data_IF_838964223557
#
_entry.id   IF_838964223557
#
_cell.length_a   1.000
_cell.length_b   1.000
_cell.length_c   1.000
_cell.angle_alpha   90.00
_cell.angle_beta   90.00
_cell.angle_gamma   90.00
#
_symmetry.space_group_name_H-M   'P 1'
#
loop_
_entity.id
_entity.type
_entity.pdbx_description
1 polymer ?
#
# COMPACT_ATOMS: atom_id res chain seq x y z
N UNK A 1 -24.00 -19.29 20.35
CA UNK A 1 -24.18 -20.15 18.70
C UNK A 1 -25.36 -20.52 18.93
N UNK A 2 -26.37 -20.05 19.44
CA UNK A 2 -28.16 -20.42 19.59
C UNK A 2 -28.48 -20.60 17.94
N UNK A 3 -29.19 -21.48 17.38
CA UNK A 3 -29.73 -22.04 16.62
C UNK A 3 -28.69 -22.13 15.12
N UNK A 4 -27.41 -22.79 15.68
CA UNK A 4 -26.16 -23.59 15.06
C UNK A 4 -26.70 -24.94 14.98
N UNK A 5 -26.45 -25.76 14.03
CA UNK A 5 -26.49 -27.59 13.93
C UNK A 5 -25.10 -27.64 13.71
N UNK A 6 -24.52 -28.71 15.03
CA UNK A 6 -23.32 -29.09 14.62
C UNK A 6 -22.80 -30.16 14.61
N UNK A 7 -21.51 -30.41 13.60
CA UNK A 7 -21.10 -31.86 13.96
C UNK A 7 -20.00 -31.48 15.05
N UNK A 8 -20.06 -32.97 15.95
CA UNK A 8 -19.13 -32.89 17.15
C UNK A 8 -18.29 -34.11 16.78
N UNK A 9 -16.88 -34.05 18.02
CA UNK A 9 -15.82 -35.03 17.95
C UNK A 9 -15.30 -34.77 18.85
N UNK A 10 -14.94 -35.84 19.63
CA UNK A 10 -13.82 -35.50 20.93
C UNK A 10 -12.99 -37.05 21.21
N UNK A 11 -12.54 -36.86 22.25
CA UNK A 11 -11.97 -38.32 22.65
C UNK A 11 -12.41 -38.82 23.73
N UNK A 12 -13.41 -39.83 24.30
CA UNK A 12 -13.42 -40.17 25.49
C UNK A 12 -12.66 -40.43 26.34
N UNK A 13 -12.66 -40.83 27.69
CA UNK A 13 -11.36 -41.11 28.78
C UNK A 13 -10.93 -42.62 28.28
N UNK A 14 -11.69 -43.72 27.66
CA UNK A 14 -11.13 -44.77 27.05
C UNK A 14 -10.18 -45.08 25.91
N UNK A 15 -9.98 -43.69 25.62
CA UNK A 15 -8.79 -43.53 24.05
C UNK A 15 -9.70 -43.51 22.76
N UNK A 16 -10.98 -43.74 23.07
CA UNK A 16 -12.07 -43.93 21.88
C UNK A 16 -12.66 -42.80 21.24
N UNK A 17 -12.57 -42.80 19.97
CA UNK A 17 -13.33 -41.05 19.20
C UNK A 17 -14.63 -41.21 19.10
N UNK A 18 -15.34 -40.16 19.86
CA UNK A 18 -16.78 -40.38 19.80
C UNK A 18 -16.68 -38.83 18.00
N UNK A 19 -17.86 -39.61 17.34
CA UNK A 19 -18.41 -38.14 16.45
C UNK A 19 -19.93 -38.37 16.27
N UNK A 20 -20.57 -37.05 16.37
CA UNK A 20 -22.17 -37.24 16.12
C UNK A 20 -22.43 -36.01 15.46
N UNK A 21 -24.30 -35.78 15.87
CA UNK A 21 -24.71 -34.66 15.65
C UNK A 21 -25.30 -33.93 16.49
N UNK A 22 -25.67 -32.54 16.76
CA UNK A 22 -26.21 -31.72 18.02
C UNK A 22 -26.77 -30.86 17.26
N UNK A 23 -27.80 -30.43 17.98
CA UNK A 23 -28.81 -29.42 17.34
C UNK A 23 -28.57 -28.50 18.82
N UNK A 24 -27.97 -27.42 18.04
CA UNK A 24 -27.54 -25.73 19.65
C UNK A 24 -28.80 -25.37 19.70
N UNK A 25 -29.44 -25.20 20.49
CA UNK A 25 -30.72 -24.86 20.91
C UNK A 25 -30.79 -23.75 22.35
N UNK A 26 -29.46 -23.88 23.14
CA UNK A 26 -29.52 -22.41 23.59
C UNK A 26 -27.44 -22.36 24.21
N UNK A 27 -27.20 -21.68 24.55
CA UNK A 27 -26.02 -20.73 24.99
C UNK A 27 -25.39 -21.89 26.24
N UNK A 28 -26.12 -22.91 26.80
CA UNK A 28 -26.04 -23.35 27.58
C UNK A 28 -25.81 -25.18 27.57
N UNK A 29 -26.14 -25.02 26.36
CA UNK A 29 -25.48 -26.50 25.47
C UNK A 29 -24.80 -27.80 25.98
N UNK A 30 -24.92 -29.02 26.55
CA UNK A 30 -23.80 -29.71 26.99
C UNK A 30 -23.38 -30.71 25.09
N UNK A 31 -23.61 -30.08 24.34
CA UNK A 31 -23.71 -31.30 23.17
C UNK A 31 -24.17 -32.18 22.91
N UNK A 32 -25.25 -31.89 23.27
CA UNK A 32 -26.52 -33.61 23.27
C UNK A 32 -26.49 -34.25 21.66
N UNK A 33 -26.09 -35.69 21.67
CA UNK A 33 -26.68 -35.81 20.33
C UNK A 33 -28.18 -36.09 19.96
N UNK A 34 -27.85 -35.71 19.02
CA UNK A 34 -29.71 -35.25 18.16
C UNK A 34 -29.47 -35.47 17.00
N UNK A 35 -30.40 -35.13 15.84
CA UNK A 35 -30.56 -35.37 14.32
C UNK A 35 -30.37 -33.52 14.01
N UNK A 36 -30.08 -33.24 13.04
CA UNK A 36 -30.33 -32.10 12.03
C UNK A 36 -31.36 -32.36 11.40
N UNK A 37 -31.64 -30.58 10.76
CA UNK A 37 -32.35 -30.28 10.22
C UNK A 37 -32.47 -30.87 8.56
N UNK A 38 -31.40 -31.23 8.31
CA UNK A 38 -31.27 -32.23 7.01
C UNK A 38 -30.14 -32.99 7.08
N UNK A 39 -30.57 -34.17 6.01
CA UNK A 39 -29.82 -35.52 5.99
C UNK A 39 -28.66 -35.35 6.07
N UNK A 40 -28.05 -36.18 7.10
CA UNK A 40 -26.54 -36.93 7.39
C UNK A 40 -26.38 -38.15 7.08
N UNK A 41 -25.40 -38.02 6.17
CA UNK A 41 -25.53 -39.87 5.66
C UNK A 41 -24.53 -40.69 6.44
N UNK A 42 -23.18 -40.06 6.89
CA UNK A 42 -22.15 -40.34 7.92
C UNK A 42 -21.16 -38.96 8.40
N UNK A 43 -20.82 -39.68 9.75
CA UNK A 43 -20.32 -38.64 10.34
C UNK A 43 -19.28 -39.37 10.85
N UNK A 44 -17.90 -39.35 10.99
CA UNK A 44 -17.06 -40.13 11.57
C UNK A 44 -15.70 -39.03 11.99
N UNK A 45 -14.81 -39.55 12.86
CA UNK A 45 -13.72 -38.66 13.42
C UNK A 45 -12.36 -39.63 13.61
N UNK A 46 -11.28 -38.89 13.87
CA UNK A 46 -9.94 -39.74 13.72
C UNK A 46 -9.03 -38.61 14.89
N UNK A 47 -8.38 -39.12 15.73
CA UNK A 47 -7.30 -38.50 16.79
C UNK A 47 -6.22 -38.87 16.64
N UNK A 48 -5.31 -37.97 16.00
CA UNK A 48 -3.75 -38.15 15.61
C UNK A 48 -3.16 -37.59 15.59
N UNK A 49 -1.35 -37.71 16.27
CA UNK A 49 -0.43 -36.51 16.67
C UNK A 49 -1.50 -35.25 17.71
N UNK A 50 -2.25 -35.64 18.04
CA UNK A 50 -2.91 -34.55 18.90
C UNK A 50 -4.08 -33.33 17.84
N UNK A 51 -4.50 -33.85 17.16
CA UNK A 51 -5.09 -33.34 16.00
C UNK A 51 -6.76 -34.59 16.07
N UNK A 52 -7.16 -33.66 16.59
CA UNK A 52 -9.16 -34.04 15.57
C UNK A 52 -9.22 -33.55 14.68
N UNK A 53 -9.47 -34.50 13.43
CA UNK A 53 -9.90 -34.38 12.40
C UNK A 53 -11.72 -35.67 12.13
N UNK A 54 -12.79 -34.49 11.90
CA UNK A 54 -13.80 -35.18 11.64
C UNK A 54 -14.40 -35.14 10.42
N UNK A 55 -15.10 -35.90 9.71
CA UNK A 55 -15.30 -36.50 8.21
C UNK A 55 -16.76 -36.53 8.76
N UNK A 56 -17.79 -35.60 7.80
CA UNK A 56 -18.92 -35.95 7.21
C UNK A 56 -19.48 -35.53 6.32
N UNK A 57 -20.77 -36.09 5.57
CA UNK A 57 -21.33 -36.36 4.53
C UNK A 57 -22.50 -36.12 4.53
N UNK A 58 -22.87 -35.31 3.83
CA UNK A 58 -25.06 -34.86 4.26
C UNK A 58 -24.74 -34.03 3.25
N UNK A 59 -26.31 -34.25 3.36
CA UNK A 59 -27.15 -33.49 1.99
C UNK A 59 -27.47 -31.60 2.74
N UNK A 60 -26.91 -30.77 1.70
CA UNK A 60 -27.00 -29.49 1.89
C UNK A 60 -28.82 -28.93 2.03
N UNK A 61 -28.77 -28.32 3.35
CA UNK A 61 -30.06 -27.87 3.44
C UNK A 61 -30.99 -26.69 2.74
N UNK A 62 -31.59 -27.16 1.78
CA UNK A 62 -32.40 -26.58 0.51
C UNK A 62 -30.84 -26.45 -1.04
N UNK A 63 -31.00 -25.61 -1.57
CA UNK A 63 -29.95 -25.02 -2.22
C UNK A 63 -28.51 -23.42 -2.13
N UNK A 64 -28.24 -23.41 -0.72
CA UNK A 64 -27.61 -22.59 -0.93
C UNK A 64 -26.35 -22.69 -1.03
N UNK A 65 -25.58 -21.80 -2.00
CA UNK A 65 -24.21 -22.45 -2.32
C UNK A 65 -23.45 -21.57 -1.38
N UNK A 66 -23.75 -20.64 -0.22
CA UNK A 66 -22.47 -19.95 0.44
C UNK A 66 -23.18 -20.26 1.45
N UNK A 67 -22.64 -21.14 2.48
CA UNK A 67 -23.11 -21.42 3.73
C UNK A 67 -22.09 -20.83 5.10
N UNK A 68 -23.03 -19.98 6.16
CA UNK A 68 -22.12 -20.41 7.48
C UNK A 68 -21.70 -20.89 8.12
N UNK A 69 -20.69 -20.91 8.74
CA UNK A 69 -19.93 -22.01 9.81
C UNK A 69 -19.39 -21.30 10.72
N UNK A 70 -19.32 -21.98 12.12
CA UNK A 70 -18.80 -21.79 12.78
C UNK A 70 -18.00 -23.33 13.37
N UNK A 71 -16.80 -22.87 14.34
CA UNK A 71 -15.82 -23.77 14.66
C UNK A 71 -15.84 -23.78 15.99
N UNK A 72 -15.71 -24.45 17.10
CA UNK A 72 -14.92 -24.39 18.35
C UNK A 72 -14.25 -25.29 19.07
N UNK A 73 -13.10 -25.29 19.94
CA UNK A 73 -12.03 -26.00 20.32
C UNK A 73 -12.67 -25.71 21.78
N UNK A 74 -13.01 -26.74 23.21
CA UNK A 74 -13.46 -27.36 24.46
C UNK A 74 -12.59 -28.01 25.16
N UNK A 75 -12.67 -27.96 26.01
CA UNK A 75 -12.18 -28.97 27.28
C UNK A 75 -13.03 -29.91 27.35
N UNK A 76 -12.30 -31.97 27.54
CA UNK A 76 -13.93 -32.68 28.15
C UNK A 76 -12.98 -33.17 29.37
N UNK A 77 -14.29 -33.36 29.80
CA UNK A 77 -13.93 -33.69 31.57
C UNK A 77 -13.84 -35.51 31.59
N UNK A 78 -13.18 -35.62 32.63
CA UNK A 78 -12.50 -37.46 32.63
C UNK A 78 -13.93 -38.22 32.97
N UNK A 79 -14.93 -37.76 32.79
CA UNK A 79 -16.62 -38.12 32.64
C UNK A 79 -17.28 -38.07 31.14
N UNK A 80 -16.24 -37.99 30.41
CA UNK A 80 -16.85 -37.60 29.11
C UNK A 80 -17.54 -36.37 29.04
N UNK A 81 -18.07 -35.61 29.73
CA UNK A 81 -18.75 -34.41 29.75
C UNK A 81 -17.67 -33.26 29.31
N UNK A 82 -19.07 -32.46 28.29
CA UNK A 82 -18.05 -31.21 27.92
C UNK A 82 -18.59 -30.46 28.45
N UNK A 83 -17.32 -29.23 28.46
CA UNK A 83 -17.15 -28.21 29.11
C UNK A 83 -17.38 -27.04 28.30
N UNK A 84 -17.70 -26.00 28.77
CA UNK A 84 -17.77 -24.40 28.06
C UNK A 84 -16.38 -24.25 27.77
N UNK A 85 -16.22 -23.70 26.41
CA UNK A 85 -15.16 -22.92 26.42
C UNK A 85 -15.12 -21.07 26.17
N UNK A 86 -14.27 -20.32 26.17
CA UNK A 86 -14.17 -19.64 26.63
C UNK A 86 -15.19 -18.71 25.59
N UNK A 87 -15.82 -17.63 26.07
CA UNK A 87 -17.19 -16.85 25.05
C UNK A 87 -16.31 -15.31 24.35
N UNK A 88 -15.55 -15.49 24.50
CA UNK A 88 -14.22 -14.39 24.00
C UNK A 88 -13.17 -14.89 23.18
N UNK A 89 -11.81 -14.31 22.51
CA UNK A 89 -11.14 -14.76 22.10
C UNK A 89 -11.12 -15.18 20.41
N UNK A 90 -10.10 -16.43 20.31
CA UNK A 90 -10.43 -17.17 19.19
C UNK A 90 -11.19 -18.08 19.04
N UNK A 91 -12.44 -18.68 19.90
CA UNK A 91 -13.58 -19.47 19.89
C UNK A 91 -14.74 -18.29 19.49
N UNK A 92 -14.56 -17.12 19.62
CA UNK A 92 -15.52 -15.97 19.56
C UNK A 92 -15.53 -15.33 18.17
N UNK A 93 -14.04 -15.71 17.75
CA UNK A 93 -13.47 -15.12 16.05
C UNK A 93 -13.99 -16.60 15.00
N UNK A 94 -14.47 -17.40 15.65
CA UNK A 94 -13.77 -18.70 14.77
C UNK A 94 -14.81 -19.09 13.93
N UNK A 95 -15.38 -17.73 12.66
CA UNK A 95 -16.59 -18.05 12.33
C UNK A 95 -16.22 -17.75 10.62
N UNK A 96 -17.03 -18.50 9.71
CA UNK A 96 -16.59 -17.94 8.15
C UNK A 96 -18.12 -18.18 6.93
N UNK A 97 -17.36 -18.37 6.00
CA UNK A 97 -18.62 -18.74 4.94
C UNK A 97 -17.76 -19.94 4.09
N UNK A 98 -18.61 -20.96 4.06
CA UNK A 98 -18.41 -22.02 2.76
C UNK A 98 -18.56 -21.90 1.39
N UNK A 99 -18.45 -21.56 0.34
CA UNK A 99 -19.04 -22.05 -0.77
C UNK A 99 -19.04 -23.31 -1.53
N UNK A 100 -20.31 -24.02 -1.48
CA UNK A 100 -19.62 -25.43 -1.57
C UNK A 100 -19.64 -25.66 -3.15
N UNK A 101 -19.68 -24.74 -4.33
CA UNK A 101 -19.58 -24.96 -5.63
C UNK A 101 -18.13 -24.96 -6.20
N UNK A 102 -17.57 -24.20 -4.94
CA UNK A 102 -15.93 -23.07 -5.47
C UNK A 102 -14.89 -23.79 -4.74
N UNK A 103 -15.80 -24.82 -3.57
CA UNK A 103 -14.81 -25.56 -2.45
C UNK A 103 -13.84 -23.91 -1.48
N UNK A 104 -13.98 -22.72 -2.04
CA UNK A 104 -13.94 -21.35 -1.03
C UNK A 104 -14.52 -21.61 0.50
N UNK A 105 -13.56 -21.44 1.35
CA UNK A 105 -13.36 -20.53 2.63
C UNK A 105 -13.25 -19.60 2.62
N UNK A 106 -14.39 -18.35 3.07
CA UNK A 106 -13.90 -16.93 3.69
C UNK A 106 -14.17 -16.33 4.49
N UNK A 107 -13.86 -15.51 5.26
CA UNK A 107 -14.05 -15.01 6.83
C UNK A 107 -14.72 -14.23 6.57
N UNK A 108 -15.13 -13.72 5.55
CA UNK A 108 -16.06 -12.05 5.13
C UNK A 108 -17.23 -12.30 4.37
N UNK A 109 -18.34 -11.70 4.07
CA UNK A 109 -18.85 -11.26 3.04
C UNK A 109 -18.00 -10.79 1.55
N UNK A 110 -18.57 -12.13 0.15
CA UNK A 110 -17.38 -11.82 -0.84
C UNK A 110 -17.98 -10.20 -1.26
N UNK A 111 -18.99 -9.59 -1.02
CA UNK A 111 -19.10 -8.62 -1.85
C UNK A 111 -18.29 -7.42 -0.92
N UNK A 112 -17.60 -7.28 0.34
CA UNK A 112 -17.45 -6.47 0.77
C UNK A 112 -15.57 -7.00 0.76
N UNK A 113 -15.79 -8.12 0.64
CA UNK A 113 -14.03 -8.68 0.13
C UNK A 113 -13.42 -7.84 -1.47
N UNK A 114 -14.27 -8.30 -1.96
CA UNK A 114 -14.30 -7.44 -3.82
C UNK A 114 -14.06 -6.01 -3.94
N UNK A 115 -14.93 -5.66 -3.17
CA UNK A 115 -14.93 -4.16 -2.96
C UNK A 115 -13.25 -3.13 -2.13
N UNK A 116 -12.90 -3.59 -0.82
CA UNK A 116 -11.93 -3.59 -0.48
C UNK A 116 -10.90 -4.32 -1.27
N UNK A 117 -10.63 -5.30 -1.88
CA UNK A 117 -9.75 -5.36 -3.10
C UNK A 117 -9.32 -4.35 -3.90
N UNK A 118 -10.29 -3.94 -4.91
CA UNK A 118 -10.41 -2.95 -6.00
C UNK A 118 -10.07 -1.27 -5.17
N UNK A 119 -10.54 -1.26 -3.92
CA UNK A 119 -10.28 0.01 -3.50
C UNK A 119 -8.26 0.07 -3.03
N UNK A 120 -7.74 -1.12 -2.79
CA UNK A 120 -6.63 -1.49 -2.85
C UNK A 120 -5.97 -1.44 -3.74
N UNK A 121 -6.68 -1.29 -5.35
CA UNK A 121 -5.86 -1.53 -6.36
C UNK A 121 -5.87 0.05 -6.95
N UNK A 122 -7.37 0.66 -6.81
CA UNK A 122 -7.32 2.31 -7.14
C UNK A 122 -6.39 2.64 -6.30
N UNK A 123 -6.31 2.56 -5.17
CA UNK A 123 -5.08 3.20 -3.99
C UNK A 123 -3.99 3.08 -4.71
N UNK A 124 -3.00 1.99 -5.29
CA UNK A 124 -1.79 2.05 -5.72
C UNK A 124 -2.00 2.76 -7.22
N UNK A 125 -3.05 2.33 -7.85
CA UNK A 125 -2.99 3.33 -8.86
C UNK A 125 -3.13 4.97 -8.99
N UNK A 126 -3.69 5.45 -8.11
CA UNK A 126 -3.44 6.69 -7.64
C UNK A 126 -2.37 7.30 -7.11
N UNK A 127 -2.17 6.35 -6.29
CA UNK A 127 -0.36 6.92 -5.68
C UNK A 127 0.91 6.61 -6.59
N UNK A 128 0.38 5.45 -7.54
CA UNK A 128 1.42 5.18 -8.27
C UNK A 128 2.20 6.11 -9.54
N UNK A 129 0.37 6.88 -10.12
CA UNK A 129 0.63 8.14 -10.94
C UNK A 129 1.21 9.63 -10.05
N UNK A 130 0.17 9.71 -9.17
CA UNK A 130 0.76 11.06 -8.47
C UNK A 130 1.98 11.13 -7.73
N UNK A 131 2.22 10.30 -6.47
CA UNK A 131 3.49 10.27 -6.05
C UNK A 131 5.09 9.70 -6.48
N UNK A 132 4.33 8.68 -7.58
CA UNK A 132 5.31 7.91 -7.88
C UNK A 132 5.71 8.21 -9.21
N UNK A 133 5.00 8.73 -10.32
CA UNK A 133 5.34 9.38 -11.20
C UNK A 133 5.56 11.06 -11.49
N UNK A 134 4.30 11.66 -11.54
CA UNK A 134 4.05 12.68 -11.53
C UNK A 134 4.82 13.91 -10.91
N UNK A 135 5.23 13.07 -9.43
CA UNK A 135 6.47 13.58 -8.69
C UNK A 135 7.58 14.30 -8.87
N UNK A 136 8.34 13.01 -9.06
CA UNK A 136 9.30 13.20 -10.24
C UNK A 136 9.51 13.56 -11.24
N UNK A 137 8.65 13.41 -12.51
CA UNK A 137 8.71 14.41 -13.60
C UNK A 137 8.73 15.54 -13.24
N UNK A 138 7.78 16.52 -12.31
CA UNK A 138 7.79 17.70 -12.09
C UNK A 138 8.88 18.24 -11.80
N UNK A 139 10.02 17.40 -10.72
CA UNK A 139 10.95 18.13 -10.07
C UNK A 139 12.11 17.55 -11.73
N UNK A 140 11.86 16.72 -12.54
CA UNK A 140 12.69 16.62 -13.74
C UNK A 140 12.79 17.99 -14.47
N UNK A 141 11.09 18.05 -14.42
CA UNK A 141 10.85 19.04 -15.86
C UNK A 141 11.69 21.04 -14.56
N UNK A 142 11.31 21.07 -13.42
CA UNK A 142 11.82 22.13 -13.03
C UNK A 142 13.74 22.12 -13.34
N UNK A 143 13.98 21.40 -12.95
CA UNK A 143 15.87 21.03 -13.03
C UNK A 143 15.92 21.40 -13.85
N UNK A 144 15.81 20.68 -15.44
CA UNK A 144 16.34 20.78 -16.51
C UNK A 144 15.74 21.44 -17.89
N UNK A 145 14.51 22.11 -17.66
CA UNK A 145 13.69 23.14 -18.75
C UNK A 145 14.17 24.54 -17.96
N UNK A 146 14.86 24.54 -16.75
CA UNK A 146 14.81 25.64 -16.71
C UNK A 146 16.08 26.42 -16.96
N UNK A 147 17.40 25.63 -17.61
CA UNK A 147 18.33 25.70 -17.96
C UNK A 147 18.36 26.40 -19.38
N UNK A 148 17.24 25.69 -20.45
CA UNK A 148 16.79 26.33 -21.21
C UNK A 148 16.47 27.49 -21.44
N UNK A 149 17.43 28.76 -21.79
CA UNK A 149 16.67 29.87 -22.14
C UNK A 149 15.91 30.11 -23.16
N UNK A 150 15.52 29.50 -23.71
CA UNK A 150 14.38 29.46 -24.80
C UNK A 150 13.23 29.30 -24.15
N UNK A 151 12.90 28.43 -22.59
CA UNK A 151 11.70 28.40 -22.16
C UNK A 151 11.39 29.77 -20.88
N UNK A 152 12.45 30.36 -20.82
CA UNK A 152 11.98 31.81 -19.98
C UNK A 152 10.97 31.10 -18.97
N UNK A 153 9.90 32.13 -18.57
CA UNK A 153 9.25 31.78 -17.33
C UNK A 153 8.50 30.17 -17.56
N UNK A 154 8.38 29.52 -18.57
CA UNK A 154 7.65 28.17 -18.58
C UNK A 154 7.64 27.16 -17.82
N UNK A 155 9.34 26.92 -17.49
CA UNK A 155 9.42 25.57 -16.79
C UNK A 155 8.73 25.82 -15.24
N UNK A 156 8.59 27.06 -14.63
CA UNK A 156 7.92 27.06 -13.70
C UNK A 156 6.66 26.93 -13.85
N UNK A 157 5.88 27.35 -14.56
CA UNK A 157 4.31 26.95 -15.07
C UNK A 157 4.27 25.62 -15.44
N UNK A 158 5.19 24.79 -16.06
CA UNK A 158 4.94 23.36 -16.24
C UNK A 158 5.12 22.65 -14.78
N UNK A 159 6.56 23.12 -13.96
CA UNK A 159 6.65 22.28 -12.96
C UNK A 159 5.40 22.48 -11.74
N UNK A 160 4.64 23.66 -11.89
CA UNK A 160 4.06 23.83 -10.81
C UNK A 160 2.40 23.06 -11.20
N UNK A 161 2.27 23.03 -12.42
CA UNK A 161 1.50 22.27 -12.79
C UNK A 161 1.27 21.22 -12.87
N UNK A 162 2.50 20.65 -12.77
CA UNK A 162 2.66 18.77 -12.82
C UNK A 162 2.56 18.88 -11.13
N UNK A 163 3.33 19.35 -10.19
CA UNK A 163 3.34 19.53 -9.03
C UNK A 163 1.58 19.49 -8.08
N UNK A 164 1.35 20.38 -8.47
CA UNK A 164 -0.44 20.59 -8.22
C UNK A 164 -1.50 19.49 -8.63
N UNK A 165 -1.31 18.95 -10.13
CA UNK A 165 -2.03 17.36 -10.57
C UNK A 165 -1.63 16.22 -9.56
N UNK A 166 -0.26 16.30 -9.43
CA UNK A 166 0.39 15.13 -8.46
C UNK A 166 0.24 15.01 -7.23
N UNK A 167 0.49 16.05 -6.50
CA UNK A 167 -0.43 16.63 -5.15
C UNK A 167 -1.73 15.73 -5.33
N UNK A 168 -2.77 16.21 -5.97
CA UNK A 168 -4.43 16.48 -6.10
C UNK A 168 -4.68 15.10 -6.10
N UNK A 169 -4.36 14.05 -6.97
CA UNK A 169 -4.35 12.90 -7.12
C UNK A 169 -3.98 12.01 -5.64
N UNK A 170 -2.04 12.46 -5.68
CA UNK A 170 -2.13 11.46 -4.41
C UNK A 170 -2.35 12.10 -3.09
N UNK A 171 -3.33 12.96 -3.05
CA UNK A 171 -3.65 12.95 -2.13
C UNK A 171 -5.30 12.25 -2.08
N UNK A 172 -6.02 12.54 -3.15
CA UNK A 172 -6.92 11.13 -3.12
C UNK A 172 -7.00 9.63 -2.64
N UNK A 173 -5.83 9.44 -3.41
CA UNK A 173 -4.91 8.14 -3.42
C UNK A 173 -4.16 7.68 -1.50
N UNK A 174 -4.17 8.95 -0.80
CA UNK A 174 -3.54 9.11 0.22
C UNK A 174 -4.60 8.72 1.44
N UNK A 175 -6.04 9.49 1.07
CA UNK A 175 -7.16 9.47 1.81
C UNK A 175 -7.86 8.23 2.01
N UNK A 176 -7.55 7.45 0.67
CA UNK A 176 -7.92 6.04 0.45
C UNK A 176 -7.25 5.10 1.30
N UNK A 177 -5.83 5.34 1.36
CA UNK A 177 -5.33 4.31 2.27
C UNK A 177 -5.56 4.68 3.59
N UNK A 178 -5.58 6.12 4.13
CA UNK A 178 -6.44 5.95 5.71
C UNK A 178 -7.25 5.57 5.80
N UNK A 179 -8.18 5.32 4.75
CA UNK A 179 -9.64 4.52 5.02
C UNK A 179 -9.91 3.28 4.82
N UNK A 180 -8.42 2.67 4.31
CA UNK A 180 -8.13 0.93 3.79
C UNK A 180 -7.16 0.80 5.00
N UNK A 181 -6.91 1.82 6.03
CA UNK A 181 -6.26 1.30 7.64
C UNK A 181 -6.93 0.62 8.36
N UNK A 182 -8.03 1.16 8.24
CA UNK A 182 -9.29 0.74 9.78
C UNK A 182 -9.34 1.97 10.69
N UNK A 183 -9.62 1.44 11.70
CA UNK A 183 -10.29 2.45 12.95
C UNK A 183 -8.81 2.80 13.77
N UNK A 184 -7.87 2.08 13.49
CA UNK A 184 -6.24 2.55 14.49
C UNK A 184 -5.28 1.98 13.38
N UNK A 185 -4.39 2.87 13.49
CA UNK A 185 -3.05 2.43 12.85
C UNK A 185 -2.68 0.69 13.58
N UNK A 186 -2.54 1.02 14.66
CA UNK A 186 -1.85 0.01 15.70
C UNK A 186 -2.57 -1.48 14.91
N UNK A 187 -3.92 -1.54 14.25
CA UNK A 187 -4.45 -2.65 14.27
C UNK A 187 -4.15 -3.30 12.58
N UNK A 188 -3.04 -2.76 11.98
CA UNK A 188 -2.28 -2.58 11.03
C UNK A 188 -1.01 -3.98 11.03
N UNK A 189 -0.33 -4.81 10.07
CA UNK A 189 0.79 -5.72 10.44
C UNK A 189 2.00 -5.01 10.57
N UNK A 190 3.07 -4.80 10.95
CA UNK A 190 4.00 -4.69 10.99
C UNK A 190 4.58 -3.68 9.69
N UNK A 191 4.83 -4.30 8.66
CA UNK A 191 5.05 -4.14 7.66
C UNK A 191 3.98 -2.89 7.11
N UNK A 192 2.57 -3.52 7.46
CA UNK A 192 1.60 -2.13 6.49
C UNK A 192 1.51 -0.96 7.45
N UNK A 193 1.72 -0.98 8.55
CA UNK A 193 2.57 0.22 9.92
C UNK A 193 3.34 0.73 9.32
N UNK A 194 4.27 0.61 8.85
CA UNK A 194 5.43 1.26 8.59
C UNK A 194 5.25 1.62 7.05
N UNK A 195 4.68 1.11 5.74
CA UNK A 195 3.96 1.88 4.88
C UNK A 195 3.25 2.85 5.20
N UNK A 196 2.31 2.93 5.71
CA UNK A 196 1.07 4.18 5.95
C UNK A 196 2.04 5.22 6.77
N UNK A 197 2.78 5.06 7.69
CA UNK A 197 3.77 5.99 8.28
C UNK A 197 4.62 6.84 7.62
N UNK A 198 5.22 6.10 6.28
CA UNK A 198 6.11 6.73 5.31
C UNK A 198 4.91 7.48 4.61
N UNK A 199 4.13 6.70 3.93
CA UNK A 199 3.02 7.25 3.32
C UNK A 199 2.55 8.70 4.12
N UNK A 200 2.09 8.77 5.40
CA UNK A 200 1.72 9.95 6.36
C UNK A 200 3.31 11.03 6.21
N UNK A 201 3.95 10.59 6.81
CA UNK A 201 5.61 11.50 6.51
C UNK A 201 5.55 12.04 4.78
N UNK A 202 5.06 11.26 3.61
CA UNK A 202 5.16 12.13 2.33
C UNK A 202 4.56 13.14 2.41
N UNK A 203 3.02 12.88 2.98
CA UNK A 203 2.15 13.83 2.35
C UNK A 203 2.36 14.90 3.42
N UNK A 204 2.45 15.11 4.71
CA UNK A 204 2.60 16.16 5.50
C UNK A 204 3.66 17.16 4.97
N UNK A 205 4.87 16.53 4.65
CA UNK A 205 6.05 17.05 3.85
C UNK A 205 5.87 17.60 2.60
N UNK A 206 4.96 16.64 1.62
CA UNK A 206 4.35 17.63 0.74
C UNK A 206 3.13 18.76 0.76
N UNK A 207 2.28 18.82 1.85
CA UNK A 207 1.21 19.99 2.38
C UNK A 207 2.56 20.81 2.97
N UNK A 208 3.51 20.59 3.87
CA UNK A 208 3.91 21.94 4.21
C UNK A 208 4.83 22.91 2.71
N UNK A 209 5.46 21.68 1.74
CA UNK A 209 6.41 22.24 0.47
C UNK A 209 4.75 22.95 -0.19
N UNK A 210 3.52 22.39 -0.27
CA UNK A 210 2.75 23.42 -0.91
C UNK A 210 2.31 24.39 -0.08
N UNK A 211 2.07 24.71 0.85
CA UNK A 211 1.40 25.94 1.79
C UNK A 211 2.80 26.75 1.86
N UNK A 212 4.01 26.40 2.51
CA UNK A 212 5.52 27.40 2.46
C UNK A 212 5.77 28.13 0.86
N UNK A 213 5.09 27.09 -0.63
CA UNK A 213 5.30 27.61 -1.26
C UNK A 213 4.37 28.85 -1.79
N UNK A 214 3.47 28.92 -1.11
CA UNK A 214 2.08 29.74 -0.98
C UNK A 214 2.38 30.93 -0.52
N UNK A 215 2.85 30.89 0.84
CA UNK A 215 2.67 31.63 2.05
C UNK A 215 3.83 32.05 2.35
N UNK A 216 5.09 31.70 1.79
CA UNK A 216 6.32 31.95 2.48
C UNK A 216 7.37 32.11 1.61
N UNK A 217 6.95 32.06 0.46
CA UNK A 217 8.25 31.97 -1.05
C UNK A 217 8.79 33.61 -1.36
N UNK A 218 9.60 33.82 -0.47
CA UNK A 218 10.37 35.43 -0.70
C UNK A 218 10.88 35.18 -2.06
N UNK A 219 10.81 36.64 -2.29
CA UNK A 219 10.94 37.41 -3.89
C UNK A 219 12.07 36.59 -3.97
N UNK A 220 12.89 36.72 -5.73
CA UNK A 220 13.70 36.91 -6.11
C UNK A 220 15.24 37.25 -5.52
N UNK A 221 15.50 38.55 -5.04
CA UNK A 221 16.35 39.24 -4.31
C UNK A 221 16.60 39.29 -3.12
N UNK A 222 15.51 38.71 -2.22
CA UNK A 222 15.53 38.69 -0.69
C UNK A 222 16.92 37.97 -0.41
N UNK A 223 17.20 38.10 0.65
CA UNK A 223 18.27 37.30 1.15
C UNK A 223 17.40 35.80 1.78
N UNK A 224 16.69 36.25 2.36
CA UNK A 224 16.06 34.39 2.69
C UNK A 224 15.25 33.52 1.43
N UNK A 225 15.78 33.75 0.34
CA UNK A 225 15.34 32.73 -0.99
C UNK A 225 16.43 32.10 -0.98
N UNK A 226 17.54 32.38 -0.28
CA UNK A 226 18.32 30.88 -0.74
C UNK A 226 18.05 30.08 0.59
N UNK A 227 17.68 30.35 1.76
CA UNK A 227 16.85 29.77 2.63
C UNK A 227 15.77 28.83 2.01
N UNK A 228 14.86 29.56 1.76
CA UNK A 228 13.70 29.15 0.93
C UNK A 228 14.00 27.84 -0.01
N UNK A 229 15.07 27.95 -0.93
CA UNK A 229 15.64 27.35 -1.78
C UNK A 229 16.07 26.01 -0.93
N UNK A 230 17.10 25.97 -0.30
CA UNK A 230 17.64 25.12 0.80
C UNK A 230 16.18 23.87 1.10
N UNK A 231 15.63 24.82 2.03
CA UNK A 231 14.63 23.61 2.36
C UNK A 231 14.14 23.30 0.84
N UNK A 232 13.24 24.20 0.17
CA UNK A 232 12.39 23.82 -0.98
C UNK A 232 13.14 22.33 -1.62
N UNK A 233 14.15 22.43 -1.77
CA UNK A 233 15.48 20.92 -2.83
C UNK A 233 15.50 20.04 -1.75
N UNK A 234 15.96 20.42 -0.42
CA UNK A 234 15.83 19.19 0.74
C UNK A 234 14.71 18.27 0.87
N UNK A 235 13.46 18.54 1.06
CA UNK A 235 12.43 18.39 1.58
C UNK A 235 11.44 17.67 0.19
N UNK A 236 12.04 18.70 -1.01
CA UNK A 236 11.42 17.95 -2.39
C UNK A 236 12.11 16.62 -2.60
N UNK A 237 13.33 16.92 -2.55
CA UNK A 237 14.00 15.16 -3.36
C UNK A 237 13.78 14.35 -2.12
N UNK A 238 13.76 14.43 -0.69
CA UNK A 238 13.02 13.96 0.62
C UNK A 238 11.61 12.87 -0.01
N UNK A 239 11.01 14.18 -0.40
CA UNK A 239 9.83 13.49 -0.68
C UNK A 239 9.73 12.26 -1.67
N UNK A 240 10.25 12.72 -2.80
CA UNK A 240 10.48 12.07 -4.10
C UNK A 240 10.99 10.34 -3.66
N UNK A 241 12.48 10.29 -2.78
CA UNK A 241 13.11 9.01 -2.26
C UNK A 241 11.92 8.38 -1.67
N UNK A 242 11.48 9.02 -0.54
CA UNK A 242 10.18 8.55 0.50
C UNK A 242 9.14 7.72 -0.05
N UNK A 243 8.69 8.59 -1.47
CA UNK A 243 7.66 8.09 -2.52
C UNK A 243 7.48 7.05 -2.99
N UNK A 244 8.72 7.26 -3.65
CA UNK A 244 9.69 5.71 -4.50
C UNK A 244 10.15 4.89 -3.77
N UNK A 245 10.66 4.38 -2.33
CA UNK A 245 10.65 3.63 -1.27
C UNK A 245 9.32 3.20 -1.06
N UNK A 246 8.45 4.38 -0.72
CA UNK A 246 7.22 3.67 -0.60
C UNK A 246 6.28 2.91 -1.38
N UNK A 247 6.44 3.05 -2.64
CA UNK A 247 5.63 2.85 -3.14
C UNK A 247 6.36 0.77 -3.52
N UNK A 248 7.51 0.57 -3.82
CA UNK A 248 8.07 -0.75 -3.93
C UNK A 248 7.73 -1.32 -2.12
N UNK A 249 7.59 -0.68 -0.56
CA UNK A 249 7.13 -1.26 0.09
C UNK A 249 5.72 -1.59 0.15
N UNK A 250 4.78 -1.04 -0.95
CA UNK A 250 3.42 -1.12 -0.80
C UNK A 250 2.82 -2.33 -1.76
N UNK A 251 3.56 -2.46 -2.73
CA UNK A 251 3.87 -3.68 -3.79
C UNK A 251 4.00 -4.84 -2.89
N UNK A 252 4.95 -4.75 -2.01
CA UNK A 252 5.45 -5.79 -1.46
C UNK A 252 4.54 -6.41 -0.36
N UNK A 253 3.27 -5.43 -0.26
CA UNK A 253 2.32 -6.31 0.82
C UNK A 253 1.32 -7.35 0.20
N UNK A 254 1.47 -7.64 -1.21
CA UNK A 254 0.42 -8.67 -1.28
C UNK A 254 1.32 -9.67 -2.54
N UNK A 255 1.20 -10.60 -3.17
CA UNK A 255 2.13 -11.95 -4.08
C UNK A 255 1.35 -10.92 -5.25
N UNK A 256 -0.04 -10.54 -5.16
CA UNK A 256 -0.36 -10.26 -6.56
C UNK A 256 0.19 -8.72 -7.47
N UNK A 257 0.89 -8.39 -6.75
CA UNK A 257 1.48 -7.00 -7.10
C UNK A 257 2.38 -6.90 -7.64
N UNK A 258 3.27 -8.38 -7.73
CA UNK A 258 5.00 -9.10 -8.48
C UNK A 258 4.70 -7.90 -10.34
N UNK A 259 3.93 -8.33 -10.99
CA UNK A 259 3.96 -7.56 -12.33
C UNK A 259 3.74 -6.33 -12.11
N UNK A 260 3.03 -5.45 -11.43
CA UNK A 260 3.07 -4.41 -10.94
C UNK A 260 4.39 -3.22 -10.20
N UNK A 261 4.92 -4.30 -9.36
CA UNK A 261 6.09 -3.82 -8.74
C UNK A 261 7.22 -3.94 -10.25
N UNK A 262 7.14 -4.66 -10.96
CA UNK A 262 7.97 -4.71 -11.82
C UNK A 262 8.20 -3.44 -13.50
N UNK A 263 6.97 -3.63 -13.46
CA UNK A 263 6.42 -2.44 -14.42
C UNK A 263 6.94 -1.04 -13.72
N UNK A 264 6.45 -0.65 -12.36
CA UNK A 264 6.75 0.51 -11.69
C UNK A 264 8.70 0.88 -11.54
N UNK A 265 9.12 -0.40 -11.41
CA UNK A 265 10.61 -0.31 -11.14
C UNK A 265 11.45 -0.45 -12.83
N UNK A 266 10.85 -0.39 -13.98
CA UNK A 266 10.96 -0.13 -15.36
C UNK A 266 10.96 1.69 -15.68
N UNK A 267 9.54 1.78 -15.10
CA UNK A 267 9.20 3.15 -15.54
C UNK A 267 10.42 4.19 -14.09
N UNK A 268 10.96 3.64 -12.85
CA UNK A 268 11.57 4.38 -12.02
C UNK A 268 12.86 4.26 -12.40
N UNK A 269 13.25 3.26 -13.40
CA UNK A 269 14.88 3.08 -13.79
C UNK A 269 14.99 4.19 -14.89
N UNK A 270 13.70 4.04 -16.34
CA UNK A 270 13.59 5.21 -17.24
C UNK A 270 13.56 6.68 -16.80
N UNK A 271 13.16 7.05 -15.61
CA UNK A 271 13.23 8.34 -15.19
C UNK A 271 14.37 8.77 -14.87
N UNK A 272 14.96 7.95 -14.12
CA UNK A 272 16.62 8.13 -13.41
C UNK A 272 17.33 7.92 -15.26
N UNK A 273 17.07 7.14 -15.95
CA UNK A 273 18.00 7.34 -16.96
C UNK A 273 17.53 8.78 -17.98
N UNK A 274 16.58 9.15 -18.11
CA UNK A 274 16.09 10.00 -18.61
C UNK A 274 16.70 11.77 -18.05
N UNK A 275 16.59 11.43 -16.19
CA UNK A 275 17.17 12.86 -15.80
C UNK A 275 18.92 12.81 -16.12
N UNK A 276 19.61 11.57 -16.49
CA UNK A 276 20.67 11.24 -16.14
C UNK A 276 21.54 11.98 -17.29
N UNK A 277 20.56 11.70 -18.98
CA UNK A 277 20.45 11.95 -20.06
C UNK A 277 20.87 13.37 -19.78
N UNK A 278 19.40 14.07 -19.43
CA UNK A 278 19.55 15.32 -19.58
C UNK A 278 20.09 16.37 -18.71
N UNK A 279 20.84 15.84 -17.52
CA UNK A 279 22.02 16.37 -16.79
C UNK A 279 23.78 16.46 -17.67
N UNK A 280 23.56 15.07 -18.45
CA UNK A 280 24.76 15.10 -19.51
C UNK A 280 24.74 16.03 -19.96
N UNK A 281 23.52 16.28 -20.62
CA UNK A 281 23.29 17.78 -21.76
C UNK A 281 23.10 18.84 -21.32
N UNK A 282 23.00 18.85 -20.22
CA UNK A 282 23.03 20.72 -19.35
C UNK A 282 24.35 20.76 -19.01
N UNK A 283 25.26 19.67 -18.14
CA UNK A 283 26.73 20.06 -18.57
C UNK A 283 27.49 20.06 -19.56
N UNK A 284 27.03 19.22 -20.65
CA UNK A 284 27.72 20.00 -22.14
C UNK A 284 27.51 21.58 -22.06
N UNK A 285 26.32 22.02 -22.29
CA UNK A 285 26.00 23.03 -22.64
C UNK A 285 26.70 23.83 -22.09
N UNK A 286 26.81 24.01 -20.55
CA UNK A 286 27.46 24.46 -19.48
C UNK A 286 29.01 25.17 -19.42
N UNK A 287 29.50 23.71 -20.44
CA UNK A 287 30.93 23.56 -20.37
C UNK A 287 31.47 24.53 -21.52
N UNK A 288 30.13 24.46 -22.58
CA UNK A 288 30.66 25.20 -23.87
C UNK A 288 30.22 26.73 -24.00
N UNK A 289 29.50 26.72 -22.83
CA UNK A 289 29.12 28.00 -22.46
C UNK A 289 30.44 28.95 -21.99
N UNK A 290 30.87 27.89 -20.99
CA UNK A 290 32.40 28.21 -20.17
C UNK A 290 33.54 29.07 -21.02
N UNK A 291 33.68 27.81 -21.89
CA UNK A 291 34.60 27.59 -22.85
C UNK A 291 35.04 29.49 -24.35
N UNK A 292 33.19 29.37 -24.41
CA UNK A 292 33.38 30.44 -25.41
C UNK A 292 33.49 31.55 -24.34
N UNK A 293 33.21 31.43 -23.02
CA UNK A 293 33.21 32.89 -22.49
C UNK A 293 34.85 33.32 -22.02
N UNK A 294 35.66 31.97 -21.96
CA UNK A 294 36.78 32.29 -22.31
C UNK A 294 37.51 32.63 -23.14
N UNK A 295 37.47 32.00 -24.55
CA UNK A 295 37.78 32.75 -25.55
C UNK A 295 37.59 34.11 -25.65
N UNK A 296 35.99 34.42 -25.91
CA UNK A 296 35.98 36.22 -25.89
C UNK A 296 36.91 36.76 -24.98
N UNK A 297 36.87 36.45 -23.36
CA UNK A 297 38.09 37.20 -22.40
C UNK A 297 39.57 37.34 -22.84
N UNK A 298 39.85 36.13 -23.92
CA UNK A 298 40.90 36.43 -24.31
C UNK A 298 41.02 37.40 -25.70
N UNK A 299 40.26 37.36 -26.35
CA UNK A 299 40.02 38.01 -27.63
C UNK A 299 40.24 39.69 -27.20
N UNK A 300 38.99 39.68 -26.37
CA UNK A 300 39.18 40.85 -25.53
C UNK A 300 40.55 41.62 -24.76
N UNK A 301 41.39 41.19 -24.27
CA UNK A 301 42.55 41.12 -23.69
C UNK A 301 43.93 41.27 -24.62
N UNK A 302 43.56 40.75 -26.12
CA UNK A 302 45.20 40.85 -27.24
C UNK A 302 44.49 42.25 -27.44
N UNK A 303 43.16 42.73 -27.68
CA UNK A 303 42.75 44.06 -28.60
C UNK A 303 43.25 45.17 -27.84
N UNK A 304 43.20 45.36 -26.79
CA UNK A 304 43.90 46.04 -25.51
C UNK A 304 45.51 45.87 -25.44
N UNK A 305 45.67 45.35 -25.65
CA UNK A 305 47.29 44.97 -25.84
C UNK A 305 47.77 46.14 -27.13
N UNK A 306 47.16 46.12 -28.55
CA UNK A 306 47.50 46.35 -29.55
C UNK A 306 48.33 47.67 -29.55
N UNK A 307 49.72 48.08 -29.65
CA UNK A 307 49.99 49.17 -29.09
C UNK A 307 49.31 50.66 -30.39
N UNK A 308 48.87 51.75 -29.85
CA UNK A 308 48.42 52.72 -30.97
C UNK A 308 49.03 53.10 -32.12
N UNK A 309 48.56 53.08 -33.39
CA UNK A 309 49.53 53.16 -34.87
C UNK A 309 49.69 54.42 -34.72
N UNK A 310 51.11 55.10 -34.75
CA UNK A 310 51.37 56.51 -34.96
C UNK A 310 51.22 56.57 -36.33
N UNK A 311 49.92 57.54 -36.35
CA UNK A 311 49.26 58.30 -37.94
C UNK A 311 51.29 58.71 -37.81
N UNK A 312 51.28 58.64 -39.36
CA UNK A 312 52.23 59.72 -40.14
C UNK A 312 51.77 60.38 -41.22
#
# INVERSE_FOLDING_TARGET
>A
MVGSQAFVAFQKSDGTVAAYTSPITSDGTTLEEGSLSFEVHEVSASFEDGTMILYASFQLPGNPKLVNHVWQEGLVSDDDSRLSHALSGDNFKSFGRVDFLTGKVSDRDPHKQNSKILLRKVHGILNGIGWGILMPTGAIMGRYLKQLEATGSTWFRLHRACQILAYIIGTIGFALGIFLSGPSLSSLSPYGFVHASIGIAVFVSATVQVLAAIFLRPDKHHKARIFWNIFHYVVGYGVIFLSVFNMFRGFSLSKSYHSWKNAYFGITVSLGCVALILEAITWFFFCKRRNKKEMNLKETSADDNIPPQEIV
#
